data_IF_850319906318
#
_entry.id   IF_850319906318
#
_cell.length_a   1.000
_cell.length_b   1.000
_cell.length_c   1.000
_cell.angle_alpha   90.00
_cell.angle_beta   90.00
_cell.angle_gamma   90.00
#
_symmetry.space_group_name_H-M   'P 1'
#
loop_
_entity.id
_entity.type
_entity.pdbx_description
1 polymer ?
#
# COMPACT_ATOMS: atom_id res chain seq x y z
N UNK A 1 -22.04 31.40 37.94
CA UNK A 1 -21.11 30.60 38.75
C UNK A 1 -20.46 29.77 37.36
N UNK A 2 -19.12 30.40 37.00
CA UNK A 2 -18.15 29.50 35.97
C UNK A 2 -18.54 28.47 35.32
N UNK A 3 -18.33 28.45 34.15
CA UNK A 3 -18.16 27.32 32.98
C UNK A 3 -17.05 27.00 33.53
N UNK A 4 -16.87 26.00 33.13
CA UNK A 4 -16.01 24.52 32.83
C UNK A 4 -15.42 24.93 31.83
N UNK A 5 -14.23 25.47 31.33
CA UNK A 5 -13.35 25.44 30.43
C UNK A 5 -12.31 24.40 30.71
N UNK A 6 -12.72 23.73 29.54
CA UNK A 6 -11.89 22.39 29.17
C UNK A 6 -10.39 22.71 28.24
N UNK A 7 -10.15 24.19 27.94
CA UNK A 7 -9.31 24.39 27.08
C UNK A 7 -8.11 25.25 27.86
N UNK A 8 -6.76 24.36 28.01
CA UNK A 8 -5.63 24.91 28.61
C UNK A 8 -4.91 25.90 27.89
N UNK A 9 -5.46 27.05 28.00
CA UNK A 9 -4.79 28.66 27.19
C UNK A 9 -3.36 28.58 28.00
N UNK A 10 -2.39 27.94 27.11
CA UNK A 10 -1.08 27.90 27.01
C UNK A 10 0.05 29.57 27.06
N UNK A 11 -0.74 30.67 26.94
CA UNK A 11 -0.10 31.42 26.73
C UNK A 11 -0.24 32.13 27.89
N UNK A 12 -0.97 32.02 29.64
CA UNK A 12 -1.29 32.79 30.65
C UNK A 12 -1.15 32.16 31.48
N UNK A 13 -0.11 31.26 31.72
CA UNK A 13 -0.26 30.04 32.99
C UNK A 13 1.41 30.11 33.34
N UNK A 14 2.34 30.12 34.26
CA UNK A 14 3.34 29.92 34.47
C UNK A 14 3.75 28.09 34.05
N UNK A 15 4.88 28.28 33.51
CA UNK A 15 5.26 27.06 32.96
C UNK A 15 5.49 25.69 33.94
N UNK A 16 5.63 25.97 35.91
CA UNK A 16 5.35 24.57 36.49
C UNK A 16 3.91 24.41 37.05
N UNK A 17 2.98 25.03 36.71
CA UNK A 17 1.51 24.50 36.89
C UNK A 17 1.21 23.98 35.78
N UNK A 18 1.60 24.23 34.61
CA UNK A 18 1.07 23.25 33.35
C UNK A 18 2.10 22.26 33.61
N UNK A 19 2.98 21.92 33.84
CA UNK A 19 3.84 20.42 34.14
C UNK A 19 2.94 19.73 35.19
N UNK A 20 2.91 20.45 36.50
CA UNK A 20 2.43 19.58 37.34
C UNK A 20 0.75 18.95 36.78
N UNK A 21 -0.05 20.06 36.52
CA UNK A 21 -1.33 19.33 35.38
C UNK A 21 -1.09 18.72 34.76
N UNK A 22 -0.38 18.31 33.79
CA UNK A 22 0.21 17.14 32.91
C UNK A 22 0.20 15.85 33.13
N UNK A 23 0.88 16.01 34.52
CA UNK A 23 1.50 14.88 35.20
C UNK A 23 0.05 14.30 35.81
N UNK A 24 -1.08 15.01 36.05
CA UNK A 24 -1.93 14.01 36.69
C UNK A 24 -2.90 13.83 35.77
N UNK A 25 -2.79 14.58 34.30
CA UNK A 25 -4.38 14.36 33.66
C UNK A 25 -3.90 13.23 32.89
N UNK A 26 -2.65 12.86 32.69
CA UNK A 26 -2.14 11.58 31.72
C UNK A 26 -1.87 12.09 30.11
N UNK A 27 -1.80 13.90 29.71
CA UNK A 27 -1.70 14.42 29.02
C UNK A 27 -0.13 14.67 28.88
N UNK A 28 0.61 13.79 27.56
CA UNK A 28 1.69 14.43 26.97
C UNK A 28 2.12 15.73 26.33
N UNK A 29 2.88 16.46 27.47
CA UNK A 29 2.77 17.49 26.84
C UNK A 29 3.97 17.56 25.42
N UNK A 30 3.54 17.73 23.76
CA UNK A 30 4.14 17.48 22.98
C UNK A 30 5.04 19.17 22.65
N UNK A 31 6.35 19.43 23.49
CA UNK A 31 6.78 20.40 22.48
C UNK A 31 7.55 19.70 21.54
N UNK A 32 7.60 20.66 20.41
CA UNK A 32 8.72 20.32 18.91
C UNK A 32 9.45 19.70 19.31
N UNK A 33 10.28 19.77 20.96
CA UNK A 33 11.32 18.29 21.00
C UNK A 33 11.36 17.61 21.76
N UNK A 34 9.79 16.92 21.94
CA UNK A 34 9.72 15.99 22.81
C UNK A 34 8.05 15.58 22.68
N UNK A 35 7.54 15.96 21.68
CA UNK A 35 6.24 15.14 20.97
C UNK A 35 6.85 14.30 20.39
N UNK A 36 6.89 12.73 20.24
CA UNK A 36 6.63 11.98 19.03
C UNK A 36 5.56 11.96 18.49
N UNK A 37 6.14 13.19 17.33
CA UNK A 37 5.21 12.93 16.16
C UNK A 37 4.92 11.55 15.61
N UNK A 38 5.72 10.86 15.53
CA UNK A 38 5.85 9.28 15.36
C UNK A 38 4.35 8.76 16.00
N UNK A 39 3.90 8.58 14.94
CA UNK A 39 2.19 7.47 15.43
C UNK A 39 2.64 6.13 15.52
N UNK A 40 1.99 5.07 16.12
CA UNK A 40 2.21 3.93 16.07
C UNK A 40 2.37 2.95 14.48
N UNK A 41 3.27 2.21 14.50
CA UNK A 41 4.05 1.29 13.46
C UNK A 41 3.16 0.30 12.93
N UNK A 42 2.79 -0.62 14.27
CA UNK A 42 2.00 -1.43 14.55
C UNK A 42 0.55 -1.44 14.51
N UNK A 43 -0.82 -2.19 13.73
CA UNK A 43 -1.73 -2.90 14.40
C UNK A 43 -1.64 -3.63 15.68
N UNK A 44 -2.22 -2.94 16.34
CA UNK A 44 -2.36 -3.43 18.17
C UNK A 44 -4.20 -2.73 18.60
N UNK A 45 -4.51 -3.50 19.24
CA UNK A 45 -5.62 -3.89 20.11
C UNK A 45 -6.44 -4.91 20.26
N UNK A 46 -7.91 -4.73 20.62
CA UNK A 46 -8.77 -5.89 21.02
C UNK A 46 -10.19 -5.52 20.62
N UNK A 47 -10.91 -6.58 20.04
CA UNK A 47 -13.00 -6.09 20.02
C UNK A 47 -13.27 -7.40 20.43
N UNK A 48 -13.57 -7.18 22.12
CA UNK A 48 -13.82 -8.53 22.65
C UNK A 48 -12.99 -9.58 23.02
N UNK A 49 -13.08 -11.02 22.79
CA UNK A 49 -12.04 -11.87 22.72
C UNK A 49 -10.91 -11.59 21.15
N UNK A 50 -11.27 -10.96 20.10
CA UNK A 50 -10.28 -10.84 19.11
C UNK A 50 -8.91 -9.92 19.59
N UNK A 51 -8.34 -10.51 19.36
CA UNK A 51 -6.66 -9.66 19.39
C UNK A 51 -6.56 -8.95 17.91
N UNK A 52 -5.98 -8.01 17.57
CA UNK A 52 -5.70 -7.06 16.40
C UNK A 52 -3.99 -7.35 16.76
N UNK A 53 -3.65 -8.40 15.44
CA UNK A 53 -1.77 -8.09 15.39
C UNK A 53 -1.58 -7.52 13.68
N UNK A 54 -0.54 -7.20 13.20
CA UNK A 54 -0.25 -6.84 11.95
C UNK A 54 -0.50 -7.76 11.03
N UNK A 55 0.42 -9.18 11.79
CA UNK A 55 -0.55 -10.30 10.79
C UNK A 55 -1.83 -11.16 10.66
N UNK A 56 -2.66 -10.73 12.05
CA UNK A 56 -3.78 -10.83 11.79
C UNK A 56 -4.72 -10.03 10.82
N UNK A 57 -4.13 -8.67 10.95
CA UNK A 57 -4.73 -7.28 9.61
C UNK A 57 -4.09 -7.56 8.60
N UNK A 58 -3.16 -8.42 8.00
CA UNK A 58 -2.87 -8.67 6.90
C UNK A 58 -3.73 -9.89 6.24
N UNK A 59 -3.95 -10.97 7.05
CA UNK A 59 -4.76 -12.16 7.06
C UNK A 59 -5.92 -11.60 6.14
N UNK A 60 -6.36 -10.61 6.52
CA UNK A 60 -7.75 -9.74 5.87
C UNK A 60 -7.60 -9.71 4.35
N UNK A 61 -8.35 -10.44 3.87
CA UNK A 61 -8.57 -10.80 1.68
C UNK A 61 -8.32 -9.37 1.26
N UNK A 62 -9.15 -8.28 1.58
CA UNK A 62 -9.12 -6.44 1.08
C UNK A 62 -7.65 -5.97 2.01
N UNK A 63 -7.14 -6.20 2.78
CA UNK A 63 -5.77 -5.59 3.46
C UNK A 63 -4.54 -6.37 2.08
N UNK A 64 -4.17 -7.59 2.24
CA UNK A 64 -3.38 -8.54 1.45
C UNK A 64 -3.71 -8.42 -0.27
N UNK A 65 -4.65 -7.87 -1.03
CA UNK A 65 -5.12 -7.59 -1.99
C UNK A 65 -4.42 -5.78 -2.36
N UNK A 66 -4.93 -5.13 -1.57
CA UNK A 66 -4.74 -3.38 -1.65
C UNK A 66 -2.61 -3.36 -1.57
N UNK A 67 -2.09 -4.24 -0.55
CA UNK A 67 -0.55 -4.05 -0.58
C UNK A 67 -0.11 -5.02 -1.58
N UNK A 68 -0.59 -6.25 -1.84
CA UNK A 68 -0.22 -6.63 -2.85
C UNK A 68 -0.31 -5.98 -4.68
N UNK A 69 -1.57 -5.31 -4.88
CA UNK A 69 -1.45 -4.86 -6.08
C UNK A 69 -0.30 -3.55 -5.92
N UNK A 70 -0.52 -3.26 -4.93
CA UNK A 70 0.11 -2.04 -5.12
C UNK A 70 1.94 -2.15 -5.54
N UNK A 71 2.21 -3.25 -4.52
CA UNK A 71 3.66 -3.81 -4.48
C UNK A 71 4.03 -4.29 -6.17
N UNK A 72 3.03 -5.10 -6.34
CA UNK A 72 3.32 -5.87 -7.81
C UNK A 72 3.15 -4.87 -8.71
N UNK A 73 2.51 -3.69 -9.10
CA UNK A 73 2.22 -2.97 -10.27
C UNK A 73 3.95 -2.13 -9.80
N UNK A 74 4.09 -1.68 -8.65
CA UNK A 74 5.61 -0.63 -8.60
C UNK A 74 6.74 -1.66 -8.95
N UNK A 75 6.88 -2.86 -8.43
CA UNK A 75 8.05 -3.49 -8.53
C UNK A 75 8.37 -4.32 -10.07
N UNK A 76 7.42 -4.22 -10.81
CA UNK A 76 7.46 -4.56 -12.12
C UNK A 76 7.60 -3.52 -13.24
N UNK A 77 7.23 -2.21 -12.87
CA UNK A 77 7.48 -0.91 -13.75
C UNK A 77 8.88 -0.84 -13.88
N UNK A 78 9.92 -0.57 -15.26
CA UNK A 78 11.42 -0.35 -15.45
C UNK A 78 11.49 0.72 -14.63
N UNK A 79 12.27 0.57 -13.57
CA UNK A 79 13.31 1.77 -13.41
C UNK A 79 14.51 2.17 -13.75
N UNK A 80 14.81 3.41 -14.61
CA UNK A 80 15.72 3.30 -15.53
C UNK A 80 16.56 4.82 -15.01
N UNK A 81 17.53 4.91 -14.51
CA UNK A 81 18.50 5.96 -14.65
C UNK A 81 19.00 6.62 -16.15
N UNK A 82 19.16 8.11 -15.98
CA UNK A 82 18.94 8.74 -17.24
C UNK A 82 20.35 10.04 -16.52
N UNK A 83 21.24 10.11 -17.89
CA UNK A 83 22.55 11.51 -17.43
C UNK A 83 22.01 12.43 -18.36
N UNK A 84 22.25 13.86 -17.57
CA UNK A 84 21.57 14.54 -18.29
C UNK A 84 23.50 15.64 -18.78
N UNK A 85 23.36 15.25 -20.13
CA UNK A 85 24.98 16.41 -20.26
C UNK A 85 24.92 16.94 -21.54
N UNK A 86 24.78 18.55 -21.04
CA UNK A 86 25.04 19.78 -21.77
C UNK A 86 23.44 20.08 -22.57
N UNK A 87 22.38 19.46 -21.43
CA UNK A 87 21.21 19.46 -21.66
C UNK A 87 20.56 18.37 -22.72
N UNK A 88 21.14 17.53 -22.95
CA UNK A 88 20.53 16.19 -23.23
C UNK A 88 20.71 15.04 -22.70
N UNK A 89 19.10 14.48 -22.62
CA UNK A 89 19.29 13.31 -21.64
C UNK A 89 19.24 12.17 -22.23
N UNK A 90 20.17 11.30 -21.96
CA UNK A 90 20.68 10.09 -21.95
C UNK A 90 20.03 8.78 -21.00
N UNK A 91 19.75 7.76 -21.61
CA UNK A 91 19.58 6.14 -20.47
C UNK A 91 21.27 6.20 -20.43
N UNK A 92 21.24 5.36 -18.62
CA UNK A 92 22.92 5.12 -18.60
C UNK A 92 22.41 3.31 -18.65
N UNK A 93 23.63 3.20 -19.15
CA UNK A 93 24.07 1.62 -19.26
C UNK A 93 24.61 1.38 -18.17
N UNK A 94 24.86 -0.12 -17.95
CA UNK A 94 24.92 -0.78 -16.91
C UNK A 94 25.98 -0.70 -16.54
N UNK A 95 27.36 0.41 -17.18
CA UNK A 95 28.46 0.75 -16.63
C UNK A 95 28.15 1.65 -15.35
N UNK A 96 27.09 2.37 -15.30
CA UNK A 96 26.34 3.13 -13.95
C UNK A 96 25.85 2.31 -13.03
N UNK A 97 27.14 2.09 -11.68
CA UNK A 97 26.60 1.57 -10.58
C UNK A 97 25.27 1.43 -10.32
N UNK A 98 24.41 2.82 -10.43
CA UNK A 98 23.65 3.00 -9.66
C UNK A 98 22.43 2.12 -10.72
N UNK A 99 22.39 2.88 -11.92
CA UNK A 99 21.97 1.75 -13.13
C UNK A 99 21.69 0.41 -12.86
N UNK A 100 22.78 -0.22 -12.42
CA UNK A 100 23.07 -1.81 -12.24
C UNK A 100 22.26 -2.60 -11.38
N UNK A 101 22.45 -1.57 -10.08
CA UNK A 101 21.76 -1.56 -9.00
C UNK A 101 20.07 -1.90 -8.93
N UNK A 102 19.87 -0.88 -8.97
CA UNK A 102 18.29 -0.51 -9.27
C UNK A 102 17.76 -1.09 -10.18
N UNK A 103 18.23 -1.55 -11.53
CA UNK A 103 17.64 -2.57 -12.45
C UNK A 103 18.02 -3.98 -12.21
N UNK A 104 18.86 -4.31 -11.60
CA UNK A 104 19.52 -5.57 -11.83
C UNK A 104 19.52 -6.63 -10.20
N UNK A 105 20.32 -5.53 -9.74
CA UNK A 105 20.71 -6.78 -8.53
C UNK A 105 21.05 -5.67 -7.45
N UNK A 106 19.78 -5.46 -6.12
CA UNK A 106 20.37 -4.22 -5.09
C UNK A 106 21.26 -4.81 -4.50
N UNK A 107 21.44 -6.01 -3.89
CA UNK A 107 22.16 -6.82 -3.43
C UNK A 107 22.54 -8.41 -3.71
N UNK A 108 23.36 -9.15 -3.50
CA UNK A 108 23.48 -10.56 -3.47
C UNK A 108 22.76 -11.34 -3.50
N UNK A 109 21.64 -11.47 -2.91
CA UNK A 109 20.77 -12.15 -2.79
C UNK A 109 19.49 -11.86 -3.54
N UNK A 110 18.98 -11.08 -3.66
CA UNK A 110 17.65 -10.44 -4.25
C UNK A 110 17.89 -10.02 -5.57
N UNK A 111 16.64 -9.63 -6.64
CA UNK A 111 16.93 -9.52 -7.78
C UNK A 111 16.09 -7.86 -7.51
N UNK A 112 16.07 -6.68 -8.33
CA UNK A 112 15.63 -5.94 -8.11
C UNK A 112 14.09 -5.61 -7.89
N UNK A 113 13.44 -6.47 -8.35
CA UNK A 113 12.02 -6.73 -8.66
C UNK A 113 11.47 -7.15 -7.39
N UNK A 114 12.26 -8.26 -6.82
CA UNK A 114 12.05 -8.70 -5.22
C UNK A 114 12.43 -7.67 -4.37
N UNK A 115 13.25 -6.80 -4.63
CA UNK A 115 13.74 -5.73 -3.42
C UNK A 115 12.91 -4.39 -3.77
N UNK A 116 12.63 -4.36 -4.79
CA UNK A 116 11.73 -3.22 -4.85
C UNK A 116 9.80 -3.65 -4.43
N UNK A 117 9.80 -5.03 -4.76
CA UNK A 117 8.90 -5.56 -3.75
C UNK A 117 8.19 -5.93 -2.32
N UNK A 118 9.29 -5.91 -1.69
CA UNK A 118 9.67 -5.85 -0.42
C UNK A 118 9.42 -4.62 0.57
N UNK A 119 10.29 -3.65 -0.44
CA UNK A 119 10.36 -2.51 0.10
C UNK A 119 8.76 -1.33 0.04
N UNK A 120 8.13 -1.54 -1.28
CA UNK A 120 6.89 -1.30 -1.12
C UNK A 120 5.87 -1.55 -0.67
N UNK A 121 5.68 -3.39 -0.39
CA UNK A 121 5.28 -3.59 0.82
C UNK A 121 5.26 -3.00 1.95
N UNK A 122 6.58 -2.71 2.57
CA UNK A 122 6.49 -2.28 3.90
C UNK A 122 6.12 -1.39 3.83
N UNK A 123 6.33 0.02 2.56
CA UNK A 123 5.78 1.44 2.75
C UNK A 123 4.54 1.30 2.56
N UNK A 124 3.31 0.63 1.63
CA UNK A 124 2.61 0.67 1.98
C UNK A 124 1.71 0.04 3.04
N UNK A 125 2.44 -0.87 3.80
CA UNK A 125 1.82 -1.29 5.02
C UNK A 125 1.78 -1.08 6.51
N UNK A 126 3.32 0.03 6.42
CA UNK A 126 3.91 0.49 7.62
C UNK A 126 4.22 2.07 7.09
N UNK A 127 3.77 2.42 6.23
CA UNK A 127 3.70 4.07 5.87
C UNK A 127 5.12 4.04 5.61
N UNK A 128 6.00 3.55 5.56
CA UNK A 128 7.57 3.87 6.04
C UNK A 128 8.24 2.39 5.73
N UNK A 129 9.69 2.33 4.57
CA UNK A 129 10.19 1.45 3.98
C UNK A 129 12.20 1.53 4.15
N UNK A 130 12.61 0.69 4.49
CA UNK A 130 14.26 1.24 4.69
C UNK A 130 15.06 0.20 4.37
N UNK A 131 16.41 0.58 3.76
CA UNK A 131 17.22 -0.47 3.47
C UNK A 131 18.91 0.19 3.79
N UNK A 132 19.83 -0.48 4.31
CA UNK A 132 20.87 -0.26 4.83
C UNK A 132 21.73 0.20 3.16
N UNK A 133 22.14 1.26 3.49
CA UNK A 133 23.04 1.42 2.30
C UNK A 133 24.75 1.05 1.74
N UNK A 134 25.23 0.21 1.71
CA UNK A 134 26.47 0.00 1.56
C UNK A 134 27.44 0.65 0.38
N UNK A 135 28.13 1.70 0.58
CA UNK A 135 29.32 2.27 -0.20
C UNK A 135 30.58 1.90 -0.60
N UNK A 136 30.79 1.99 -1.84
CA UNK A 136 32.62 1.88 -2.08
C UNK A 136 33.33 2.74 -1.88
N UNK A 137 34.64 2.62 -1.91
CA UNK A 137 35.55 3.67 -1.20
C UNK A 137 35.34 4.95 -2.31
N UNK A 138 34.85 4.86 -3.48
CA UNK A 138 34.44 6.42 -3.98
C UNK A 138 33.33 6.80 -3.81
N UNK A 139 32.02 6.11 -3.03
CA UNK A 139 30.94 6.43 -2.26
C UNK A 139 29.98 6.05 -3.60
N UNK A 140 29.81 5.25 -4.40
CA UNK A 140 29.03 5.04 -4.80
C UNK A 140 28.43 3.47 -4.27
N UNK A 141 27.15 3.78 -4.70
CA UNK A 141 26.29 2.93 -3.46
C UNK A 141 26.26 1.51 -4.51
N UNK A 142 26.67 0.34 -3.93
CA UNK A 142 27.11 -0.92 -4.08
C UNK A 142 26.16 -1.86 -3.48
N UNK A 143 25.15 -1.87 -2.43
CA UNK A 143 24.01 -2.59 -2.39
C UNK A 143 23.73 -1.94 -1.26
N UNK A 144 22.04 -2.29 -1.21
CA UNK A 144 21.20 -2.30 -0.64
C UNK A 144 20.44 -3.75 0.26
N UNK A 145 20.14 -3.19 1.56
CA UNK A 145 19.51 -4.30 1.91
C UNK A 145 18.54 -4.43 3.10
N UNK A 146 17.45 -4.26 2.89
CA UNK A 146 16.01 -4.32 3.07
C UNK A 146 15.99 -4.46 4.71
N UNK A 147 15.63 -3.45 5.76
CA UNK A 147 15.54 -3.28 6.99
C UNK A 147 13.65 -3.36 7.28
N UNK A 148 13.17 -4.41 8.18
CA UNK A 148 11.95 -4.52 8.79
C UNK A 148 11.65 -3.16 9.13
N UNK A 149 10.46 -2.81 8.22
CA UNK A 149 10.03 -1.18 8.98
C UNK A 149 9.50 -1.34 10.39
N UNK A 150 9.06 -2.21 10.99
CA UNK A 150 8.60 -2.45 12.17
C UNK A 150 9.25 -2.74 13.47
N UNK A 151 10.80 -2.79 13.51
CA UNK A 151 11.60 -2.97 13.74
C UNK A 151 12.75 -1.59 13.53
N UNK A 152 12.20 -0.44 13.31
CA UNK A 152 13.10 0.87 12.68
C UNK A 152 12.41 1.85 13.76
N UNK A 153 13.18 2.50 14.82
CA UNK A 153 12.38 3.60 15.24
C UNK A 153 13.44 5.15 14.86
N UNK A 154 12.52 5.66 14.68
CA UNK A 154 14.04 7.35 13.64
C UNK A 154 13.46 8.60 14.82
N UNK A 155 14.09 9.05 15.20
CA UNK A 155 14.30 9.65 16.26
C UNK A 155 15.05 11.29 15.84
N UNK A 156 15.07 12.37 15.88
CA UNK A 156 15.33 13.60 16.37
C UNK A 156 16.46 13.56 17.64
N UNK A 157 17.68 13.63 17.46
CA UNK A 157 18.57 13.76 18.42
C UNK A 157 19.75 14.66 18.28
N UNK A 158 19.71 15.87 18.93
CA UNK A 158 20.78 17.08 19.06
C UNK A 158 20.89 17.52 17.25
N UNK A 159 19.39 17.36 17.05
CA UNK A 159 19.09 18.07 16.05
C UNK A 159 19.59 17.33 14.47
N UNK A 160 19.99 16.10 14.77
CA UNK A 160 20.48 14.97 13.67
C UNK A 160 19.49 13.83 13.82
N UNK A 161 19.07 13.24 12.40
CA UNK A 161 17.99 12.41 12.57
C UNK A 161 18.90 11.06 12.48
N UNK A 162 18.25 10.18 13.36
CA UNK A 162 19.04 9.04 14.33
C UNK A 162 17.94 7.71 13.77
N UNK A 163 18.38 6.78 13.32
CA UNK A 163 17.79 5.31 12.84
C UNK A 163 18.29 4.01 13.89
N UNK A 164 17.16 3.98 14.71
CA UNK A 164 17.93 2.84 15.77
C UNK A 164 16.70 1.76 15.32
N UNK A 165 17.81 1.03 14.99
CA UNK A 165 17.15 -0.61 14.56
C UNK A 165 17.37 -1.76 15.49
N UNK A 166 16.31 -2.77 15.68
CA UNK A 166 16.36 -3.53 16.87
C UNK A 166 16.67 -4.94 16.33
N UNK A 167 17.95 -5.78 16.09
CA UNK A 167 18.54 -6.80 15.96
C UNK A 167 18.22 -7.44 17.11
N UNK A 168 17.19 -8.53 16.92
CA UNK A 168 16.82 -9.47 18.02
C UNK A 168 16.54 -9.02 19.33
N UNK A 169 17.85 -9.03 20.40
CA UNK A 169 17.98 -8.15 21.61
C UNK A 169 18.65 -7.26 21.32
N UNK A 170 19.47 -6.48 20.61
CA UNK A 170 20.60 -5.77 20.25
C UNK A 170 19.79 -4.42 19.25
N UNK A 171 20.26 -3.01 19.84
CA UNK A 171 19.74 -1.90 19.02
C UNK A 171 21.34 -1.30 18.34
N UNK A 172 20.79 -1.47 16.74
CA UNK A 172 21.88 -0.61 16.31
C UNK A 172 21.53 0.61 15.99
N UNK A 173 22.59 1.76 15.88
CA UNK A 173 22.33 3.01 15.67
C UNK A 173 22.72 3.61 14.27
N UNK A 174 22.33 3.55 13.64
CA UNK A 174 22.66 3.94 12.06
C UNK A 174 22.60 5.49 12.00
N UNK A 175 23.46 6.28 11.08
CA UNK A 175 23.08 7.56 10.60
C UNK A 175 22.21 7.69 9.41
N UNK A 176 22.17 8.83 9.45
CA UNK A 176 21.05 9.61 7.98
C UNK A 176 21.21 9.27 7.15
N UNK A 177 22.92 8.70 6.79
CA UNK A 177 23.73 8.90 5.61
C UNK A 177 23.98 6.73 5.13
N UNK A 178 23.28 6.01 6.04
CA UNK A 178 23.58 4.75 6.41
C UNK A 178 22.22 4.13 5.64
N UNK A 179 21.08 4.97 5.96
CA UNK A 179 19.52 4.30 5.54
C UNK A 179 18.79 5.09 4.56
N UNK A 180 18.29 4.55 3.13
CA UNK A 180 17.65 4.58 2.28
C UNK A 180 16.09 4.42 3.09
N UNK A 181 15.72 5.85 2.36
CA UNK A 181 14.37 5.63 3.26
C UNK A 181 13.20 6.23 2.26
N UNK A 182 12.38 5.11 2.45
CA UNK A 182 10.96 6.03 1.74
C UNK A 182 10.15 6.00 2.80
N UNK A 183 9.92 7.34 2.64
CA UNK A 183 8.74 7.99 3.24
C UNK A 183 7.34 8.17 2.81
N UNK A 184 6.33 7.62 3.34
CA UNK A 184 4.75 7.59 3.13
C UNK A 184 4.29 9.40 3.91
N UNK A 185 2.86 8.60 3.55
CA UNK A 185 1.98 10.31 4.46
C UNK A 185 2.58 10.72 5.81
N UNK A 186 2.58 11.50 5.96
CA UNK A 186 2.68 11.38 7.60
C UNK A 186 3.00 13.59 7.73
N UNK A 187 2.71 13.79 9.35
CA UNK A 187 2.78 15.24 9.36
C UNK A 187 4.18 15.73 9.42
N UNK A 188 5.05 14.92 9.92
CA UNK A 188 6.48 15.77 10.19
C UNK A 188 7.59 15.83 8.90
N UNK A 189 7.24 15.12 7.88
CA UNK A 189 7.85 15.07 6.68
C UNK A 189 9.16 14.33 6.92
N UNK A 190 9.21 13.44 8.06
CA UNK A 190 10.37 12.61 7.94
C UNK A 190 10.43 10.89 8.48
N UNK A 191 9.47 10.72 9.01
CA UNK A 191 8.31 9.45 9.30
C UNK A 191 6.45 9.53 8.47
N UNK A 192 6.55 8.56 7.51
CA UNK A 192 4.97 8.18 7.43
C UNK A 192 4.32 7.59 8.26
N UNK A 193 3.18 7.92 8.81
CA UNK A 193 2.08 7.09 9.59
C UNK A 193 1.63 5.92 9.04
N UNK A 194 1.36 5.08 9.68
CA UNK A 194 1.10 3.46 9.21
C UNK A 194 0.15 3.37 8.97
N UNK A 195 -0.51 2.98 7.71
CA UNK A 195 -1.47 2.45 7.22
C UNK A 195 -2.61 0.99 8.10
N UNK A 196 -1.73 0.74 8.07
CA UNK A 196 -2.40 -0.86 9.34
C UNK A 196 -2.53 -0.63 10.89
N UNK A 197 -1.39 0.58 11.47
CA UNK A 197 -1.93 0.68 12.81
C UNK A 197 -2.92 1.68 12.56
N UNK A 198 -3.26 2.64 11.84
CA UNK A 198 -4.64 3.69 11.47
C UNK A 198 -5.54 2.84 11.40
N UNK A 199 -6.05 1.54 10.29
CA UNK A 199 -6.82 0.96 10.32
C UNK A 199 -7.41 -0.16 11.13
N UNK A 200 -6.13 -0.39 12.69
CA UNK A 200 -6.39 -1.46 13.76
C UNK A 200 -7.83 -1.22 14.06
N UNK A 201 -8.63 0.00 14.10
CA UNK A 201 -10.12 0.00 14.72
C UNK A 201 -11.58 -0.74 13.35
N UNK A 202 -10.88 -0.19 12.17
CA UNK A 202 -11.55 -1.04 11.10
C UNK A 202 -11.16 -2.42 10.78
N UNK A 203 -10.15 -2.49 10.62
CA UNK A 203 -9.67 -4.52 11.32
C UNK A 203 -9.92 -5.11 12.06
N UNK A 204 -9.86 -4.60 13.54
CA UNK A 204 -10.40 -5.10 14.46
C UNK A 204 -12.06 -5.18 14.78
N UNK A 205 -13.00 -4.88 14.01
CA UNK A 205 -14.17 -5.43 13.51
C UNK A 205 -14.58 -5.99 12.67
N UNK A 206 -13.45 -6.24 11.41
CA UNK A 206 -13.65 -7.15 10.73
C UNK A 206 -13.11 -8.60 11.43
N UNK A 207 -11.79 -8.17 11.86
CA UNK A 207 -11.14 -9.76 11.99
C UNK A 207 -12.25 -9.95 13.71
N UNK A 208 -13.36 -9.73 14.48
CA UNK A 208 -13.70 -10.20 15.28
C UNK A 208 -15.32 -10.86 14.69
N UNK A 209 -15.76 -9.88 13.30
CA UNK A 209 -16.72 -10.95 12.53
C UNK A 209 -16.55 -11.65 11.97
N UNK A 210 -15.01 -12.25 11.80
CA UNK A 210 -14.48 -13.33 11.20
C UNK A 210 -14.52 -14.39 12.15
N UNK A 211 -13.89 -13.66 13.26
CA UNK A 211 -13.95 -14.83 14.28
C UNK A 211 -15.47 -15.25 14.71
N UNK A 212 -16.38 -14.50 15.31
CA UNK A 212 -17.49 -15.29 15.40
C UNK A 212 -18.23 -15.73 14.59
N UNK A 213 -17.86 -15.78 13.15
CA UNK A 213 -18.61 -16.25 11.84
C UNK A 213 -17.52 -17.82 11.87
N UNK A 214 -15.93 -17.81 12.49
CA UNK A 214 -15.78 -18.79 12.44
C UNK A 214 -16.22 -20.08 13.49
N UNK A 215 -16.26 -19.40 14.77
CA UNK A 215 -17.04 -20.05 15.55
C UNK A 215 -18.46 -20.72 15.59
N UNK A 216 -19.38 -19.83 14.99
CA UNK A 216 -20.62 -19.89 14.57
C UNK A 216 -20.41 -21.75 13.87
N UNK A 217 -19.57 -21.57 12.81
CA UNK A 217 -19.50 -22.40 12.00
C UNK A 217 -18.74 -23.83 12.16
N UNK A 218 -17.74 -23.44 13.43
CA UNK A 218 -17.13 -24.97 14.39
C UNK A 218 -17.98 -25.56 15.07
N UNK A 219 -19.39 -24.47 15.52
CA UNK A 219 -20.38 -24.80 16.24
C UNK A 219 -21.43 -25.81 15.50
N UNK A 220 -20.95 -25.53 14.22
CA UNK A 220 -21.94 -26.82 13.17
C UNK A 220 -22.98 -25.55 12.47
N UNK A 221 -23.03 -24.17 12.82
CA UNK A 221 -24.02 -23.35 12.31
C UNK A 221 -25.15 -23.27 13.16
N UNK A 222 -25.47 -23.71 14.52
CA UNK A 222 -26.45 -24.07 14.62
C UNK A 222 -26.85 -23.24 15.67
N UNK A 223 -28.56 -22.60 15.70
CA UNK A 223 -28.61 -21.30 16.38
C UNK A 223 -29.05 -21.79 17.40
N UNK A 224 -28.76 -21.11 18.70
CA UNK A 224 -29.16 -21.13 20.15
C UNK A 224 -30.78 -21.46 20.29
N UNK A 225 -30.89 -22.76 20.88
CA UNK A 225 -32.06 -23.39 21.06
C UNK A 225 -32.53 -23.06 22.89
N UNK A 226 -33.86 -22.49 23.00
CA UNK A 226 -34.06 -22.43 24.03
C UNK A 226 -35.03 -23.64 24.51
N UNK A 227 -35.07 -23.89 25.52
CA UNK A 227 -35.54 -25.38 25.78
C UNK A 227 -36.75 -25.19 27.01
N UNK A 228 -38.33 -25.58 26.56
CA UNK A 228 -39.26 -25.05 27.36
C UNK A 228 -39.74 -26.08 28.18
N UNK A 229 -40.36 -26.30 29.67
CA UNK A 229 -40.22 -27.10 30.48
C UNK A 229 -41.76 -27.40 30.82
N UNK A 230 -43.02 -26.98 29.64
CA UNK A 230 -44.05 -27.31 29.53
C UNK A 230 -44.86 -26.99 30.86
N UNK A 231 -45.07 -25.90 31.42
CA UNK A 231 -45.56 -25.42 32.31
C UNK A 231 -45.06 -25.64 34.34
N UNK A 232 -44.29 -27.11 33.80
CA UNK A 232 -43.97 -27.35 35.36
C UNK A 232 -42.68 -26.75 35.71
N UNK A 233 -42.75 -26.47 37.03
CA UNK A 233 -41.33 -26.14 37.50
C UNK A 233 -40.22 -27.06 38.11
N UNK A 234 -39.11 -27.59 37.02
CA UNK A 234 -38.53 -28.20 37.85
C UNK A 234 -37.40 -28.09 39.47
N UNK A 235 -37.37 -29.30 40.25
CA UNK A 235 -36.91 -29.03 41.47
C UNK A 235 -34.92 -29.15 41.07
N UNK A 236 -34.52 -28.89 41.76
CA UNK A 236 -32.68 -28.95 41.52
C UNK A 236 -32.22 -29.84 41.30
N UNK A 237 -32.63 -30.69 41.51
CA UNK A 237 -32.13 -32.47 40.68
C UNK A 237 -32.40 -32.79 39.10
N UNK A 238 -33.94 -32.29 39.21
CA UNK A 238 -34.32 -32.42 38.02
C UNK A 238 -33.50 -31.77 36.96
N UNK A 239 -33.45 -29.99 37.81
CA UNK A 239 -33.00 -29.43 36.21
C UNK A 239 -31.41 -29.59 36.18
N UNK A 240 -30.47 -30.22 37.01
CA UNK A 240 -29.19 -30.74 36.82
C UNK A 240 -28.97 -31.58 35.87
N UNK A 241 -30.68 -32.71 35.92
CA UNK A 241 -30.43 -34.04 35.00
C UNK A 241 -30.66 -33.16 33.97
N UNK A 242 -31.56 -32.38 33.42
CA UNK A 242 -32.37 -31.54 31.53
C UNK A 242 -30.86 -30.66 31.54
N UNK A 243 -30.39 -29.87 32.44
CA UNK A 243 -29.04 -29.50 31.81
C UNK A 243 -27.94 -30.18 31.21
N UNK A 244 -27.57 -31.61 31.96
CA UNK A 244 -26.70 -32.20 31.57
C UNK A 244 -27.41 -33.32 30.32
N UNK A 245 -28.50 -33.80 30.04
CA UNK A 245 -28.63 -34.18 28.92
C UNK A 245 -28.80 -33.34 27.50
N UNK A 246 -29.26 -32.03 28.18
CA UNK A 246 -29.36 -30.78 26.71
C UNK A 246 -28.14 -30.28 26.45
N UNK A 247 -26.54 -30.18 27.63
CA UNK A 247 -25.58 -29.68 26.95
C UNK A 247 -25.08 -30.66 26.03
N UNK A 248 -25.13 -32.16 26.37
CA UNK A 248 -24.60 -33.19 24.95
C UNK A 248 -25.39 -32.86 24.04
N UNK A 249 -26.85 -32.53 23.60
CA UNK A 249 -27.38 -31.76 22.76
C UNK A 249 -26.90 -30.28 21.93
N UNK A 250 -26.67 -29.66 22.43
CA UNK A 250 -25.84 -28.14 22.10
C UNK A 250 -24.65 -28.26 21.62
N UNK A 251 -23.89 -29.42 22.22
CA UNK A 251 -22.13 -29.14 22.68
C UNK A 251 -21.77 -30.25 21.77
N UNK A 252 -22.58 -30.75 21.31
CA UNK A 252 -21.41 -32.45 20.29
C UNK A 252 -21.87 -32.22 18.85
N UNK A 253 -20.77 -32.63 18.35
CA UNK A 253 -20.88 -33.45 16.94
C UNK A 253 -22.06 -33.85 16.69
N UNK A 254 -23.10 -33.64 16.01
CA UNK A 254 -23.88 -34.31 15.41
C UNK A 254 -23.74 -35.93 15.18
N UNK A 255 -23.23 -36.87 15.38
CA UNK A 255 -23.52 -38.12 15.69
C UNK A 255 -25.76 -38.50 15.32
N UNK A 256 -25.72 -39.22 14.05
CA UNK A 256 -27.18 -39.44 13.51
C UNK A 256 -27.55 -40.11 15.19
N UNK A 257 -28.36 -39.25 16.17
CA UNK A 257 -28.86 -39.74 17.10
C UNK A 257 -30.22 -39.34 16.92
N UNK A 258 -31.68 -39.87 16.92
CA UNK A 258 -33.17 -39.20 17.76
C UNK A 258 -32.58 -38.58 18.51
N UNK A 259 -32.93 -37.80 19.07
CA UNK A 259 -33.44 -37.09 20.22
C UNK A 259 -35.04 -37.10 20.69
N UNK A 260 -35.63 -38.02 21.74
CA UNK A 260 -36.32 -37.96 22.29
C UNK A 260 -37.17 -36.47 23.38
N UNK A 261 -37.59 -36.20 23.25
CA UNK A 261 -38.25 -34.73 24.37
C UNK A 261 -39.36 -35.19 24.89
N UNK A 262 -39.32 -35.73 26.19
CA UNK A 262 -40.34 -36.07 27.21
C UNK A 262 -40.87 -35.05 28.16
N UNK A 263 -42.48 -35.62 28.00
CA UNK A 263 -43.06 -34.17 29.39
C UNK A 263 -43.54 -33.13 28.94
N UNK A 264 -43.49 -32.86 27.58
CA UNK A 264 -43.72 -31.14 27.31
C UNK A 264 -42.97 -30.42 26.73
N UNK A 265 -41.89 -31.42 27.21
CA UNK A 265 -40.67 -30.38 26.20
C UNK A 265 -40.34 -30.14 25.12
N UNK A 266 -40.13 -28.27 24.72
CA UNK A 266 -40.25 -28.22 23.17
C UNK A 266 -38.89 -27.09 23.20
N UNK A 267 -37.94 -27.50 21.78
CA UNK A 267 -37.66 -26.76 21.54
C UNK A 267 -37.65 -25.40 20.67
N UNK A 268 -37.24 -23.95 20.91
CA UNK A 268 -37.57 -23.09 19.80
C UNK A 268 -35.96 -22.77 19.60
N UNK A 269 -36.12 -22.50 18.41
CA UNK A 269 -34.55 -22.10 17.90
C UNK A 269 -34.82 -20.61 17.86
N UNK A 270 -33.50 -19.67 18.44
CA UNK A 270 -34.09 -18.14 18.25
C UNK A 270 -33.14 -18.36 17.03
N UNK A 271 -34.05 -17.32 16.08
CA UNK A 271 -34.31 -17.09 15.07
C UNK A 271 -32.99 -15.98 14.91
N UNK A 272 -31.73 -16.88 13.63
CA UNK A 272 -30.67 -15.94 13.33
C UNK A 272 -30.82 -15.51 11.64
N UNK A 273 -31.72 -15.82 11.22
CA UNK A 273 -31.74 -15.29 9.85
C UNK A 273 -31.65 -14.03 9.07
N UNK A 274 -32.33 -13.27 10.39
CA UNK A 274 -32.04 -11.68 9.63
C UNK A 274 -30.58 -11.12 9.96
N UNK A 275 -29.98 -11.81 11.23
CA UNK A 275 -28.35 -11.28 11.67
C UNK A 275 -27.49 -11.23 10.39
N UNK A 276 -27.75 -12.82 9.72
CA UNK A 276 -26.81 -13.33 9.20
C UNK A 276 -27.11 -12.76 7.58
N UNK A 277 -28.04 -11.97 7.34
CA UNK A 277 -28.02 -11.21 6.12
C UNK A 277 -27.31 -10.13 6.18
N UNK A 278 -27.67 -8.97 7.73
CA UNK A 278 -27.10 -8.09 7.89
C UNK A 278 -25.66 -8.19 7.71
N UNK A 279 -25.13 -9.02 8.50
CA UNK A 279 -23.97 -9.85 8.76
C UNK A 279 -22.69 -9.92 7.33
N UNK A 280 -23.37 -10.79 6.68
CA UNK A 280 -22.92 -10.20 4.93
C UNK A 280 -22.80 -9.05 4.39
N UNK A 281 -23.85 -8.12 4.42
CA UNK A 281 -23.89 -6.62 3.96
C UNK A 281 -23.07 -6.15 4.61
N UNK A 282 -22.57 -5.85 6.22
CA UNK A 282 -21.34 -5.34 6.82
C UNK A 282 -20.15 -6.20 6.59
N UNK A 283 -19.89 -7.31 5.98
CA UNK A 283 -18.69 -8.00 5.45
C UNK A 283 -18.43 -6.96 4.18
N UNK A 284 -19.46 -6.19 3.54
CA UNK A 284 -19.14 -6.10 1.79
C UNK A 284 -18.74 -4.41 2.37
N UNK A 285 -19.40 -3.96 3.51
CA UNK A 285 -19.13 -2.28 3.46
C UNK A 285 -17.65 -2.45 4.11
N UNK A 286 -17.06 -3.37 4.60
CA UNK A 286 -15.43 -3.31 5.35
C UNK A 286 -14.38 -3.43 4.02
N UNK A 287 -14.82 -4.06 3.04
CA UNK A 287 -13.90 -3.81 1.81
C UNK A 287 -13.93 -2.46 1.36
N UNK A 288 -14.81 -1.92 1.32
CA UNK A 288 -14.89 -0.72 1.00
C UNK A 288 -13.86 0.50 1.69
N UNK A 289 -14.30 0.46 3.01
CA UNK A 289 -13.29 0.76 4.26
C UNK A 289 -12.16 0.47 4.38
N UNK A 290 -11.56 -0.58 4.28
CA UNK A 290 -10.08 -1.48 4.94
C UNK A 290 -9.62 -0.81 3.00
N UNK A 291 -9.78 -0.96 2.00
CA UNK A 291 -9.52 -0.05 0.42
C UNK A 291 -9.15 0.84 0.61
N UNK A 292 -9.89 2.00 1.38
CA UNK A 292 -9.98 3.10 1.98
C UNK A 292 -8.42 4.12 2.54
N UNK A 293 -7.98 2.99 3.33
CA UNK A 293 -6.99 3.11 3.62
C UNK A 293 -5.61 3.05 2.65
N UNK A 294 -5.75 2.36 2.06
CA UNK A 294 -4.51 1.96 0.81
C UNK A 294 -4.86 2.94 -0.20
N UNK A 295 -5.96 3.85 -0.48
CA UNK A 295 -6.51 4.39 -1.68
C UNK A 295 -6.68 3.88 -2.93
N UNK A 296 -7.16 2.48 -2.33
CA UNK A 296 -7.27 1.90 -3.76
C UNK A 296 -8.99 1.45 -3.91
N UNK A 297 -8.98 1.45 -5.73
CA UNK A 297 -10.72 1.42 -5.57
C UNK A 297 -11.32 0.20 -5.31
N UNK A 298 -11.99 0.08 -4.97
CA UNK A 298 -12.85 -1.49 -4.45
C UNK A 298 -12.70 -2.57 -5.61
N UNK A 299 -12.79 -1.90 -7.11
CA UNK A 299 -12.94 -3.22 -8.37
C UNK A 299 -11.96 -3.61 -8.41
N UNK A 300 -10.72 -2.82 -8.26
CA UNK A 300 -9.10 -3.62 -8.20
C UNK A 300 -9.12 -4.63 -7.17
N UNK A 301 -9.92 -4.74 -5.99
CA UNK A 301 -9.56 -5.72 -5.47
C UNK A 301 -10.63 -6.65 -5.68
N UNK A 302 -11.30 -6.70 -6.19
CA UNK A 302 -12.50 -7.47 -6.27
C UNK A 302 -13.72 -7.65 -6.09
N UNK A 303 -14.06 -6.88 -5.78
CA UNK A 303 -15.60 -5.88 -5.39
C UNK A 303 -16.00 -5.26 -6.47
N UNK A 304 -16.91 -5.78 -6.84
CA UNK A 304 -17.65 -5.32 -8.28
C UNK A 304 -19.18 -4.83 -8.29
N UNK A 305 -19.53 -5.53 -7.07
CA UNK A 305 -21.04 -5.00 -6.36
C UNK A 305 -21.59 -3.77 -6.88
N UNK A 306 -20.77 -2.94 -6.55
CA UNK A 306 -21.27 -1.45 -6.92
C UNK A 306 -20.62 -0.54 -8.38
N UNK A 307 -19.59 -1.35 -8.26
CA UNK A 307 -18.92 -0.71 -9.63
C UNK A 307 -20.09 -0.37 -10.71
N UNK A 308 -19.59 0.50 -11.61
CA UNK A 308 -20.41 1.29 -12.91
C UNK A 308 -20.40 -0.16 -14.21
N UNK A 309 -21.03 -1.29 -14.31
CA UNK A 309 -21.17 -2.33 -15.24
C UNK A 309 -20.74 -1.50 -16.64
N UNK A 310 -20.56 0.14 -16.79
CA UNK A 310 -20.08 0.63 -18.13
C UNK A 310 -18.57 0.06 -18.51
N UNK A 311 -17.87 0.03 -19.35
CA UNK A 311 -16.64 -0.47 -19.32
C UNK A 311 -15.61 1.20 -19.31
N UNK A 312 -16.40 1.88 -20.08
CA UNK A 312 -15.85 3.47 -19.94
C UNK A 312 -15.56 4.19 -18.15
N UNK A 313 -16.68 3.67 -17.26
CA UNK A 313 -16.28 3.96 -16.01
C UNK A 313 -14.95 3.82 -15.08
N UNK A 314 -14.83 2.10 -15.75
CA UNK A 314 -14.22 1.35 -14.89
C UNK A 314 -12.58 2.31 -15.37
N UNK A 315 -12.50 1.75 -16.82
CA UNK A 315 -11.24 3.04 -17.27
C UNK A 315 -10.63 4.08 -16.66
N UNK A 316 -11.33 5.14 -16.45
CA UNK A 316 -11.37 6.03 -15.99
C UNK A 316 -10.87 6.07 -14.74
N UNK A 317 -11.57 5.22 -13.47
CA UNK A 317 -11.24 4.36 -12.32
C UNK A 317 -9.57 4.14 -12.25
N UNK A 318 -9.35 3.08 -13.45
CA UNK A 318 -8.17 2.60 -13.31
C UNK A 318 -7.37 3.51 -13.66
N UNK A 319 -7.51 4.66 -14.35
CA UNK A 319 -6.60 6.48 -14.73
C UNK A 319 -6.16 6.65 -13.20
N UNK A 320 -7.90 6.78 -12.49
CA UNK A 320 -7.67 7.69 -11.44
C UNK A 320 -6.83 6.85 -10.46
N UNK A 321 -6.46 5.67 -10.19
CA UNK A 321 -5.94 4.75 -9.10
C UNK A 321 -4.67 5.34 -9.75
N UNK A 322 -3.53 5.55 -11.10
CA UNK A 322 -2.72 4.94 -11.82
C UNK A 322 -1.86 6.96 -11.04
N UNK A 323 -3.17 7.65 -11.43
CA UNK A 323 -2.68 9.13 -11.34
C UNK A 323 -2.47 9.66 -9.62
N UNK A 324 -3.35 9.41 -9.46
CA UNK A 324 -3.75 9.55 -7.21
C UNK A 324 -2.66 8.99 -6.88
N UNK A 325 -2.61 7.41 -6.73
CA UNK A 325 -1.75 6.24 -5.78
C UNK A 325 -1.07 6.19 -6.09
N UNK A 326 -0.43 5.06 -7.35
CA UNK A 326 0.13 4.72 -7.90
C UNK A 326 1.53 5.75 -7.99
N UNK A 327 1.03 6.67 -8.90
CA UNK A 327 1.85 8.01 -9.17
C UNK A 327 2.62 8.76 -7.95
N UNK A 328 1.83 8.64 -6.92
CA UNK A 328 2.71 9.30 -5.88
C UNK A 328 3.57 7.89 -5.13
N UNK A 329 3.40 6.51 -5.42
CA UNK A 329 4.51 5.41 -4.42
C UNK A 329 5.79 6.09 -5.32
N UNK A 330 5.36 5.77 -6.82
CA UNK A 330 6.62 5.98 -7.85
C UNK A 330 7.73 7.39 -7.78
N UNK A 331 6.42 8.98 -7.00
CA UNK A 331 7.47 10.01 -7.01
C UNK A 331 7.97 9.47 -5.59
N UNK A 332 7.53 8.95 -4.96
CA UNK A 332 8.23 8.58 -3.28
C UNK A 332 9.74 8.10 -3.82
N UNK A 333 9.72 7.19 -4.18
CA UNK A 333 10.88 6.33 -4.57
C UNK A 333 11.78 7.40 -5.49
N UNK A 334 11.35 7.83 -6.68
CA UNK A 334 12.24 8.95 -7.19
C UNK A 334 12.95 9.93 -6.57
N UNK A 335 12.63 10.37 -5.79
CA UNK A 335 12.46 11.43 -4.87
C UNK A 335 13.40 10.99 -3.55
N UNK A 336 13.41 9.56 -2.83
CA UNK A 336 14.06 9.28 -2.44
C UNK A 336 15.29 8.60 -2.84
N UNK A 337 15.18 8.13 -3.85
CA UNK A 337 16.62 7.88 -4.56
C UNK A 337 17.56 9.02 -5.09
N UNK A 338 16.90 9.93 -5.50
CA UNK A 338 17.55 11.36 -5.38
C UNK A 338 18.11 11.76 -4.38
N UNK A 339 17.26 11.98 -3.53
CA UNK A 339 17.66 12.19 -1.89
C UNK A 339 19.05 11.72 -1.50
N UNK A 340 18.61 9.91 -1.19
CA UNK A 340 19.93 9.18 -0.64
C UNK A 340 20.94 8.39 -1.74
N UNK A 341 20.89 8.34 -2.55
CA UNK A 341 21.63 7.20 -3.25
C UNK A 341 22.36 8.16 -4.33
N UNK A 342 21.65 9.61 -5.06
CA UNK A 342 22.83 10.01 -6.09
C UNK A 342 23.50 11.23 -4.85
N UNK A 343 24.92 10.71 -5.50
CA UNK A 343 25.72 12.01 -5.29
C UNK A 343 25.71 13.34 -4.94
N UNK A 344 26.24 13.92 -4.27
CA UNK A 344 25.74 15.73 -3.82
C UNK A 344 26.20 16.49 -5.42
N UNK A 345 27.46 15.81 -5.93
CA UNK A 345 28.23 16.19 -7.47
C UNK A 345 27.28 16.08 -8.65
N UNK A 346 26.55 14.90 -8.16
CA UNK A 346 25.60 14.20 -9.47
C UNK A 346 24.33 14.51 -9.86
N UNK A 347 23.98 15.61 -8.17
CA UNK A 347 21.84 16.10 -7.81
C UNK A 347 21.40 16.35 -9.60
N UNK A 348 21.90 17.20 -9.99
CA UNK A 348 21.90 18.03 -11.53
C UNK A 348 21.58 16.93 -12.60
N UNK A 349 22.66 15.76 -12.94
CA UNK A 349 23.31 15.04 -13.94
C UNK A 349 22.78 13.76 -13.84
N UNK A 350 22.11 13.17 -12.78
CA UNK A 350 22.00 11.40 -12.52
C UNK A 350 20.67 11.53 -12.32
N UNK A 351 19.23 11.41 -12.94
CA UNK A 351 18.10 11.26 -12.37
C UNK A 351 17.74 9.83 -12.44
N UNK A 352 16.84 9.14 -11.83
CA UNK A 352 16.13 8.08 -11.75
C UNK A 352 14.40 8.15 -11.94
N UNK A 353 14.27 7.25 -12.93
CA UNK A 353 12.44 7.27 -13.19
C UNK A 353 11.89 6.32 -13.65
N UNK A 354 10.17 5.95 -12.64
CA UNK A 354 9.55 4.72 -12.62
C UNK A 354 9.36 5.34 -14.81
N UNK A 355 9.52 4.34 -15.46
CA UNK A 355 8.59 4.34 -16.79
C UNK A 355 6.90 3.86 -16.71
N UNK A 356 6.39 4.51 -16.79
CA UNK A 356 4.69 4.28 -16.53
C UNK A 356 4.22 3.56 -17.93
N UNK A 357 4.97 3.94 -19.40
CA UNK A 357 4.70 2.91 -20.74
C UNK A 357 4.79 1.83 -20.36
N UNK A 358 5.21 1.10 -19.58
CA UNK A 358 5.25 -0.30 -19.06
C UNK A 358 3.86 -1.03 -18.86
N UNK A 359 2.58 -0.11 -18.67
CA UNK A 359 1.27 -0.41 -18.17
C UNK A 359 1.15 -0.57 -19.45
N UNK A 360 1.12 0.51 -20.63
CA UNK A 360 0.35 0.25 -22.08
C UNK A 360 0.78 -1.20 -22.50
N UNK A 361 2.04 -1.63 -22.27
CA UNK A 361 2.24 -3.13 -22.90
C UNK A 361 1.35 -4.21 -22.72
N UNK A 362 0.11 -4.15 -21.41
CA UNK A 362 -0.79 -4.40 -21.23
C UNK A 362 -2.39 -4.54 -22.46
N UNK A 363 -2.31 -3.30 -23.11
CA UNK A 363 -3.24 -2.92 -24.06
C UNK A 363 -2.84 -2.38 -25.27
N UNK A 364 -2.74 -3.53 -26.26
CA UNK A 364 -1.99 -3.48 -27.71
C UNK A 364 -3.06 -2.69 -28.16
N UNK A 365 -3.76 -2.12 -27.67
CA UNK A 365 -5.05 -1.42 -29.14
C UNK A 365 -4.93 0.28 -28.62
N UNK A 366 -4.32 0.74 -27.35
CA UNK A 366 -4.16 1.85 -26.98
C UNK A 366 -2.66 2.25 -26.96
N UNK A 367 -1.57 1.12 -27.21
CA UNK A 367 -0.19 1.70 -27.39
C UNK A 367 0.04 1.26 -29.01
N UNK A 368 -1.09 0.93 -29.90
CA UNK A 368 -1.06 0.37 -31.35
C UNK A 368 -1.14 2.66 -32.03
N UNK A 369 -2.17 3.23 -31.00
CA UNK A 369 -3.17 4.07 -31.15
C UNK A 369 -1.65 5.01 -30.68
N UNK A 370 -0.84 5.28 -29.48
CA UNK A 370 -0.21 5.89 -29.28
C UNK A 370 1.03 6.41 -29.94
N UNK A 371 1.24 4.97 -30.58
CA UNK A 371 3.21 4.95 -31.31
C UNK A 371 2.61 5.57 -32.91
N UNK A 372 1.26 5.06 -33.49
CA UNK A 372 0.58 5.91 -34.90
C UNK A 372 0.76 7.24 -34.37
N UNK A 373 0.39 8.14 -33.35
CA UNK A 373 0.22 9.32 -33.12
C UNK A 373 1.37 10.16 -33.10
N UNK A 374 2.51 9.43 -32.33
CA UNK A 374 3.95 9.90 -32.03
C UNK A 374 4.47 9.82 -33.53
N UNK A 375 4.62 8.67 -34.01
CA UNK A 375 4.69 9.01 -35.31
C UNK A 375 4.14 9.92 -36.66
N UNK A 376 2.91 10.03 -36.54
CA UNK A 376 2.09 11.40 -36.97
C UNK A 376 2.41 12.47 -37.36
N UNK A 377 2.80 12.64 -35.68
CA UNK A 377 2.85 13.94 -35.45
C UNK A 377 4.66 14.72 -35.54
N UNK A 378 4.97 13.81 -36.10
CA UNK A 378 6.75 13.05 -36.18
C UNK A 378 7.57 13.47 -35.16
N UNK A 379 6.97 13.17 -34.15
CA UNK A 379 7.76 13.52 -32.84
C UNK A 379 8.54 12.78 -32.05
N UNK A 380 8.29 10.92 -33.43
CA UNK A 380 9.22 9.55 -32.92
C UNK A 380 8.85 9.12 -34.35
N UNK A 381 10.69 8.08 -34.74
CA UNK A 381 11.11 7.89 -35.65
C UNK A 381 10.06 6.36 -36.11
N UNK A 382 10.10 5.65 -37.22
CA UNK A 382 10.14 4.44 -37.13
C UNK A 382 11.15 3.42 -36.62
N UNK A 383 12.35 3.58 -36.60
CA UNK A 383 13.01 2.99 -35.90
C UNK A 383 13.30 3.34 -34.26
N UNK A 384 12.55 4.48 -34.08
CA UNK A 384 13.00 4.84 -32.59
C UNK A 384 11.97 3.81 -31.57
N UNK A 385 10.87 3.45 -32.72
CA UNK A 385 9.27 2.87 -32.07
C UNK A 385 9.98 1.35 -32.28
N UNK A 386 10.50 1.07 -33.44
CA UNK A 386 11.45 -0.23 -33.52
C UNK A 386 12.39 -0.89 -32.55
N UNK A 387 13.15 0.45 -32.05
CA UNK A 387 14.18 -0.10 -30.89
C UNK A 387 13.13 -0.46 -29.74
N UNK A 388 12.00 0.30 -29.36
CA UNK A 388 11.00 0.07 -28.39
C UNK A 388 10.69 -1.88 -28.14
N UNK A 389 10.38 -1.74 -29.52
CA UNK A 389 9.40 -3.17 -29.70
C UNK A 389 10.53 -4.18 -30.28
N UNK A 390 11.70 -3.56 -30.05
CA UNK A 390 13.07 -5.16 -30.33
C UNK A 390 13.24 -5.65 -31.53
N UNK A 391 12.85 -4.58 -32.30
CA UNK A 391 12.87 -4.79 -34.06
C UNK A 391 14.02 -4.04 -34.67
N UNK A 392 14.36 -4.91 -35.63
CA UNK A 392 15.56 -4.43 -36.04
C UNK A 392 15.00 -3.27 -37.05
N UNK A 393 16.36 -2.14 -37.18
CA UNK A 393 16.03 -1.16 -37.69
C UNK A 393 15.52 -1.39 -39.13
N UNK A 394 14.88 -0.26 -39.56
CA UNK A 394 14.39 -0.16 -41.20
C UNK A 394 15.37 0.64 -41.90
N UNK A 395 15.92 0.56 -43.00
CA UNK A 395 16.74 1.19 -43.68
C UNK A 395 15.61 2.85 -44.26
N UNK A 396 15.86 4.02 -43.88
CA UNK A 396 15.31 5.31 -43.84
C UNK A 396 14.34 5.47 -42.82
N UNK A 397 14.28 4.62 -41.81
CA UNK A 397 13.18 4.75 -40.95
C UNK A 397 13.41 5.49 -39.82
N UNK A 398 15.02 6.15 -39.60
CA UNK A 398 15.49 7.50 -38.39
C UNK A 398 15.59 9.15 -39.07
N UNK A 399 14.14 8.48 -39.99
CA UNK A 399 13.81 10.41 -40.26
C UNK A 399 12.52 10.67 -39.94
N UNK A 400 12.15 11.83 -39.40
CA UNK A 400 10.59 11.74 -38.93
C UNK A 400 9.83 12.57 -40.20
N UNK A 401 8.71 11.47 -40.47
CA UNK A 401 7.41 11.79 -41.06
C UNK A 401 6.65 12.81 -40.43
N UNK A 402 5.66 13.67 -41.41
CA UNK A 402 4.57 14.21 -40.57
C UNK A 402 3.67 14.18 -42.62
N UNK A 403 2.46 13.91 -41.85
CA UNK A 403 1.35 14.46 -43.04
C UNK A 403 1.47 15.76 -43.49
N UNK A 404 1.67 16.27 -44.54
CA UNK A 404 1.00 17.48 -44.83
C UNK A 404 -0.47 17.60 -45.60
N UNK A 405 -1.05 17.83 -44.60
CA UNK A 405 -2.65 18.45 -44.06
C UNK A 405 -2.78 19.78 -44.70
N UNK A 406 -3.59 20.02 -45.53
CA UNK A 406 -3.81 21.29 -46.19
C UNK A 406 -2.75 22.02 -46.92
N UNK A 407 -1.92 21.26 -47.72
CA UNK A 407 -1.39 22.29 -48.26
C UNK A 407 -2.29 23.01 -49.36
N UNK A 408 -1.26 24.58 -50.01
CA UNK A 408 -2.08 25.01 -50.78
C UNK A 408 -2.15 24.38 -52.46
N UNK A 409 -3.20 24.58 -52.99
CA UNK A 409 -3.07 23.93 -54.30
C UNK A 409 -1.94 23.87 -55.15
N UNK A 410 -1.54 24.91 -55.17
CA UNK A 410 -0.54 25.30 -56.22
C UNK A 410 0.97 24.78 -55.08
N UNK A 411 1.24 24.07 -54.23
CA UNK A 411 2.27 23.36 -54.02
C UNK A 411 2.10 22.06 -53.38
N UNK A 412 1.18 21.00 -54.21
CA UNK A 412 0.69 20.10 -53.81
C UNK A 412 1.91 19.81 -54.89
N UNK A 413 2.70 18.55 -54.25
CA UNK A 413 3.34 17.48 -54.91
C UNK A 413 4.86 18.12 -55.42
N UNK A 414 5.01 19.45 -54.94
CA UNK A 414 6.63 19.75 -54.95
C UNK A 414 7.44 19.30 -53.74
N UNK A 415 7.82 18.22 -53.93
CA UNK A 415 9.74 18.29 -53.58
C UNK A 415 10.50 18.62 -53.63
N UNK A 416 11.01 19.95 -53.04
CA UNK A 416 12.04 20.56 -53.41
C UNK A 416 13.24 19.53 -53.29
N UNK A 417 13.75 19.61 -54.60
CA UNK A 417 15.09 19.09 -54.57
C UNK A 417 16.03 20.13 -53.98
N UNK A 418 16.24 19.17 -52.61
CA UNK A 418 17.76 20.21 -52.33
C UNK A 418 19.10 20.92 -53.40
N UNK A 419 19.37 21.89 -53.63
CA UNK A 419 20.68 22.30 -54.44
C UNK A 419 21.58 22.09 -54.05
N UNK A 420 22.05 21.07 -55.26
CA UNK A 420 23.45 20.65 -55.09
C UNK A 420 24.52 21.84 -55.01
N UNK A 421 25.49 21.84 -53.99
CA UNK A 421 26.58 22.80 -53.88
C UNK A 421 27.12 22.92 -54.99
N UNK A 422 26.49 24.46 -56.05
CA UNK A 422 27.31 24.55 -56.48
C UNK A 422 28.79 24.98 -56.53
N UNK A 423 29.70 24.31 -57.05
CA UNK A 423 31.57 24.27 -56.97
C UNK A 423 31.58 25.97 -57.67
N UNK A 424 32.65 26.66 -57.63
CA UNK A 424 32.98 27.68 -58.08
C UNK A 424 34.49 28.27 -57.31
#
# INVERSE_FOLDING_TARGET
MADTDYSIDLRTRSPVWARMAAWFVGGRLATPEKGSQLGPTSASGAVGDSAVTDERTLQISTVWACVNLISRVTSTLPLDVYLTTDGQREKAGLNNPLARLLRYSPNQFMTATAFRMAMTMQLALYGNAYALIERNGAGDVISLFPLLSVNMDVRMEKGKLVYKYQRASEYVVYGQKDIFHLVGQGFNGYVGLSPIAFASKTSGVAIAMEDQQRDFYANGAKSPKILTTGGKILDREQREAVEKNFAEITGGPVRKRLWVLEGGFDTKDIGVSAQDAETMAARGFQVSELARFFGVPPHLVGDVDKSTSWGTGIEQQNIGFLQYNLGVVLKIWEAAIWRWLVKPADIERVHAEHNLEGLLRGDSAARALYLKTMIDCGLMTVNEVRRLENLPPLPGGDVATRQSQNIPIDQLGQQTPSPAPSGA
#
